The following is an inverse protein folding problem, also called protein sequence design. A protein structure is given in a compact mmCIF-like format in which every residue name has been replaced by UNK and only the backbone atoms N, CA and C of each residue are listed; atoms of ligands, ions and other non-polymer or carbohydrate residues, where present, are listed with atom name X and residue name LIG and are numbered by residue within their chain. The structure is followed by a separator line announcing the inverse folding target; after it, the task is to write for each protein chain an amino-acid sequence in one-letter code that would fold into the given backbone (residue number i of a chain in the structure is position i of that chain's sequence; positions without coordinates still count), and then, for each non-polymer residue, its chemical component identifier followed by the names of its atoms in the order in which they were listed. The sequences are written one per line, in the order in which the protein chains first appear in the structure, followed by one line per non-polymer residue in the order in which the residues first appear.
data_IF_774958814960
#
_entry.id   IF_774958814960
#
_cell.length_a   1.000
_cell.length_b   1.000
_cell.length_c   1.000
_cell.angle_alpha   90.00
_cell.angle_beta   90.00
_cell.angle_gamma   90.00
#
_symmetry.space_group_name_H-M   'P 1'
#
loop_
_entity.id
_entity.type
_entity.pdbx_description
1 polymer ?
#
# COMPACT_ATOMS: atom_id res chain seq x y z
N UNK A 1 9.77 -11.67 5.59
CA UNK A 1 9.75 -10.75 4.09
C UNK A 1 10.93 -9.95 3.41
N UNK A 2 11.85 -9.87 2.85
CA UNK A 2 12.94 -9.13 2.65
C UNK A 2 12.23 -7.90 2.13
N UNK A 3 12.44 -6.49 2.95
CA UNK A 3 12.27 -4.92 2.22
C UNK A 3 13.00 -4.84 1.08
N UNK A 4 14.05 -4.99 0.99
CA UNK A 4 14.57 -5.06 0.01
C UNK A 4 14.29 -5.56 -1.46
N UNK A 5 13.31 -6.28 -1.29
CA UNK A 5 12.98 -6.79 -2.87
C UNK A 5 11.78 -6.08 -3.07
N UNK A 6 11.66 -5.13 -2.66
CA UNK A 6 9.93 -4.44 -2.74
C UNK A 6 10.60 -3.60 -3.61
N UNK A 7 9.92 -3.10 -4.64
CA UNK A 7 9.63 -2.46 -6.17
C UNK A 7 8.92 -0.84 -5.62
N UNK A 8 9.23 0.19 -5.83
CA UNK A 8 8.54 1.23 -5.45
C UNK A 8 7.93 1.41 -6.70
N UNK A 9 6.24 2.29 -6.85
CA UNK A 9 5.99 2.68 -7.84
C UNK A 9 6.78 4.48 -8.19
N UNK A 10 6.72 4.92 -8.72
CA UNK A 10 7.43 6.17 -8.69
C UNK A 10 7.11 7.52 -7.90
N UNK A 11 5.57 7.39 -8.20
CA UNK A 11 4.91 8.39 -7.56
C UNK A 11 5.06 8.49 -6.13
N UNK A 12 5.32 9.54 -5.48
CA UNK A 12 5.07 10.06 -3.60
C UNK A 12 3.42 10.81 -3.91
N UNK A 13 2.43 10.63 -3.30
CA UNK A 13 1.80 11.15 -2.66
C UNK A 13 1.38 12.11 -1.51
N UNK A 14 1.90 13.26 -1.63
CA UNK A 14 1.92 14.59 -0.39
C UNK A 14 1.55 15.36 -0.56
N UNK A 15 0.05 15.60 -1.28
CA UNK A 15 -1.26 16.28 -1.04
C UNK A 15 -2.35 15.40 -1.04
N UNK A 16 -3.22 15.67 0.00
CA UNK A 16 -4.64 15.68 -0.02
C UNK A 16 -5.57 15.81 -0.86
N UNK A 17 -5.36 17.29 -1.07
CA UNK A 17 -6.48 18.14 -1.70
C UNK A 17 -7.61 17.33 -2.62
N UNK A 18 -6.25 16.89 -3.71
CA UNK A 18 -6.91 16.21 -4.65
C UNK A 18 -6.95 14.62 -5.04
N UNK A 19 -6.98 13.62 -3.96
CA UNK A 19 -6.39 12.59 -3.41
C UNK A 19 -7.23 11.43 -4.62
N UNK A 20 -8.15 11.44 -5.62
CA UNK A 20 -8.31 10.75 -6.84
C UNK A 20 -7.56 11.23 -7.50
N UNK A 21 -7.40 11.85 -7.97
CA UNK A 21 -6.08 12.96 -8.93
C UNK A 21 -4.76 12.33 -8.73
N UNK A 22 -4.38 12.30 -7.64
CA UNK A 22 -2.99 12.02 -7.42
C UNK A 22 -3.41 10.49 -7.19
N UNK A 23 -4.20 9.78 -6.68
CA UNK A 23 -4.24 8.36 -6.68
C UNK A 23 -4.10 7.33 -8.67
N UNK A 24 -4.79 8.29 -9.33
CA UNK A 24 -5.31 8.12 -10.64
C UNK A 24 -3.74 8.26 -11.31
N UNK A 25 -2.61 8.88 -11.19
CA UNK A 25 -1.36 9.37 -11.76
C UNK A 25 -0.48 8.02 -11.04
N UNK A 26 -0.59 7.79 -9.96
CA UNK A 26 0.24 7.07 -9.04
C UNK A 26 -0.35 5.48 -10.54
N UNK A 27 -1.52 4.94 -10.07
CA UNK A 27 -1.51 3.74 -10.73
C UNK A 27 -1.52 4.08 -12.29
N UNK A 28 -1.62 5.00 -12.47
CA UNK A 28 -1.54 5.04 -14.22
C UNK A 28 -0.32 4.73 -14.86
N UNK A 29 0.70 4.71 -13.96
CA UNK A 29 2.26 4.90 -14.36
C UNK A 29 2.48 3.54 -15.41
N UNK A 30 3.82 3.25 -16.23
CA UNK A 30 3.67 2.32 -16.84
C UNK A 30 4.41 1.49 -15.72
N UNK A 31 5.30 1.82 -14.79
CA UNK A 31 5.38 0.37 -13.59
C UNK A 31 3.99 -0.15 -13.06
N UNK A 32 2.95 0.49 -12.30
CA UNK A 32 2.16 -0.19 -12.25
C UNK A 32 1.11 -0.81 -13.10
N UNK A 33 1.36 -0.48 -14.08
CA UNK A 33 0.95 -1.19 -15.94
C UNK A 33 1.31 -2.89 -15.88
N UNK A 34 2.87 -2.56 -15.43
CA UNK A 34 3.76 -3.99 -15.13
C UNK A 34 3.59 -4.75 -14.29
N UNK A 35 3.45 -4.06 -12.83
CA UNK A 35 3.55 -5.35 -12.08
C UNK A 35 2.31 -5.76 -11.70
N UNK A 36 2.14 -7.22 -12.30
CA UNK A 36 1.66 -7.83 -12.47
C UNK A 36 1.96 -9.32 -11.43
N UNK A 37 0.70 -10.04 -10.48
CA UNK A 37 1.11 -10.95 -9.88
C UNK A 37 1.94 -10.87 -9.08
N UNK A 38 1.14 -9.92 -7.93
CA UNK A 38 2.42 -9.21 -6.68
C UNK A 38 1.83 -9.13 -5.07
N UNK A 39 2.45 -8.85 -4.63
CA UNK A 39 1.60 -8.82 -3.35
C UNK A 39 2.36 -7.39 -3.40
N UNK A 40 1.66 -6.44 -2.80
CA UNK A 40 1.70 -4.91 -2.49
C UNK A 40 1.52 -4.25 -1.39
N UNK A 41 2.22 -3.21 -0.95
CA UNK A 41 2.16 -2.37 0.24
C UNK A 41 1.77 -0.83 0.36
N UNK A 42 0.49 -0.49 0.74
CA UNK A 42 0.76 0.54 0.86
C UNK A 42 1.67 1.20 1.91
N UNK A 43 2.22 2.28 2.21
CA UNK A 43 3.43 2.78 2.74
C UNK A 43 2.91 4.13 2.76
N UNK A 44 3.26 4.18 4.73
CA UNK A 44 3.61 6.06 4.76
C UNK A 44 5.22 6.33 4.27
N UNK A 45 5.41 7.56 4.28
CA UNK A 45 6.78 8.11 3.91
C UNK A 45 7.53 7.83 5.25
N UNK A 46 7.03 8.25 6.69
CA UNK A 46 7.44 8.60 7.74
C UNK A 46 6.82 7.11 8.46
N UNK A 47 7.69 6.13 9.51
CA UNK A 47 6.96 5.29 10.12
C UNK A 47 6.21 5.95 10.94
N UNK A 48 5.26 4.87 11.05
CA UNK A 48 3.82 5.04 12.02
C UNK A 48 4.07 4.20 13.36
N UNK A 49 3.60 4.61 14.32
CA UNK A 49 3.54 3.68 15.76
C UNK A 49 2.95 2.51 15.71
N UNK A 50 3.66 1.44 16.22
CA UNK A 50 2.87 0.18 16.09
C UNK A 50 2.57 -0.39 17.92
N UNK A 51 1.95 -1.69 17.75
CA UNK A 51 1.64 -1.97 19.12
C UNK A 51 3.55 -2.22 20.09
N UNK A 52 3.96 -2.68 18.39
CA UNK A 52 5.68 -2.95 19.08
C UNK A 52 6.21 -2.18 17.76
N UNK A 53 7.18 -0.88 18.35
CA UNK A 53 8.24 -0.60 17.44
C UNK A 53 6.90 0.23 16.50
N UNK A 54 7.42 1.05 15.35
CA UNK A 54 7.35 1.98 14.34
C UNK A 54 7.49 0.75 12.77
N UNK A 55 6.02 1.19 11.97
CA UNK A 55 6.41 0.54 10.94
C UNK A 55 5.80 1.64 9.66
N UNK A 56 6.60 1.94 8.33
CA UNK A 56 5.63 2.72 7.30
C UNK A 56 4.99 1.53 6.71
N UNK A 57 4.74 0.46 6.81
CA UNK A 57 3.31 -0.42 6.07
C UNK A 57 2.09 -0.19 6.47
N UNK A 58 1.50 -0.03 6.31
CA UNK A 58 -0.03 0.85 6.68
C UNK A 58 -1.35 -0.47 5.85
N UNK A 59 -0.57 -1.10 4.69
CA UNK A 59 -1.62 -2.35 4.42
C UNK A 59 -0.87 -3.37 3.52
N UNK A 60 -1.35 -4.44 3.42
CA UNK A 60 -0.23 -5.48 3.08
C UNK A 60 -1.99 -6.23 1.77
N UNK A 61 -1.64 -6.50 0.65
CA UNK A 61 -2.91 -6.95 -0.41
C UNK A 61 -2.02 -7.27 -1.37
N UNK A 62 -3.00 -7.87 -2.47
CA UNK A 62 -2.81 -8.93 -3.35
C UNK A 62 -3.06 -9.15 -4.58
N UNK A 63 -2.40 -8.99 -5.83
CA UNK A 63 -3.30 -8.80 -6.79
C UNK A 63 -2.78 -9.93 -7.93
N UNK A 64 -3.15 -10.64 -9.06
CA UNK A 64 -2.40 -11.56 -9.86
C UNK A 64 -2.31 -10.64 -11.22
N UNK A 65 -3.74 -9.81 -11.19
CA UNK A 65 -3.53 -8.76 -12.76
C UNK A 65 -2.84 -7.12 -12.38
N UNK A 66 -3.06 -6.76 -13.19
CA UNK A 66 -1.33 -5.59 -12.32
C UNK A 66 -1.93 -4.32 -11.52
N UNK A 67 -1.07 -3.50 -11.04
CA UNK A 67 -1.67 -2.85 -10.14
C UNK A 67 -2.43 -1.73 -10.59
N UNK A 68 -2.12 -1.26 -11.78
CA UNK A 68 -3.08 -0.27 -12.76
C UNK A 68 -4.81 -1.01 -12.71
N UNK A 69 -4.81 -1.97 -13.34
CA UNK A 69 -5.90 -2.92 -13.46
C UNK A 69 -6.40 -3.21 -12.11
N UNK A 70 -5.79 -3.11 -10.48
CA UNK A 70 -6.47 -3.28 -9.85
C UNK A 70 -6.95 -2.45 -9.16
N UNK A 71 -6.69 -1.32 -9.60
CA UNK A 71 -6.67 0.14 -8.71
C UNK A 71 -7.09 1.65 -9.54
N UNK A 72 -6.73 1.14 -10.55
CA UNK A 72 -7.02 2.84 -11.45
C UNK A 72 -8.38 3.23 -11.78
N UNK A 73 -9.39 2.42 -11.88
CA UNK A 73 -10.57 2.54 -12.08
C UNK A 73 -11.44 3.01 -10.45
N UNK A 74 -10.41 2.45 -9.99
CA UNK A 74 -10.97 2.78 -8.33
C UNK A 74 -10.78 3.96 -7.14
N UNK A 75 -9.83 4.43 -8.03
CA UNK A 75 -8.63 6.13 -7.19
C UNK A 75 -9.79 6.70 -6.70
N UNK A 76 -10.93 6.82 -7.05
CA UNK A 76 -12.36 7.38 -6.56
C UNK A 76 -12.45 7.19 -5.20
N UNK A 77 -12.41 5.43 -4.81
CA UNK A 77 -12.89 4.63 -3.88
C UNK A 77 -12.23 4.72 -2.57
N UNK A 78 -10.60 4.92 -3.33
CA UNK A 78 -9.16 5.36 -2.16
C UNK A 78 -10.05 6.38 -1.85
N UNK A 79 -9.80 7.18 -2.43
CA UNK A 79 -9.85 9.06 -2.57
C UNK A 79 -11.18 9.47 -0.89
N UNK A 80 -12.20 8.37 -1.29
CA UNK A 80 -13.55 8.84 -0.35
C UNK A 80 -13.71 7.85 0.75
N UNK A 81 -14.56 8.01 1.56
CA UNK A 81 -15.29 8.13 3.16
C UNK A 81 -13.95 7.21 3.82
N UNK A 82 -14.01 6.53 4.46
CA UNK A 82 -13.02 6.33 5.71
C UNK A 82 -11.82 5.94 5.00
N UNK A 83 -11.36 5.23 3.62
CA UNK A 83 -10.26 4.92 3.20
C UNK A 83 -9.22 6.87 2.57
N UNK A 84 -10.34 7.36 2.45
CA UNK A 84 -10.30 8.53 2.09
C UNK A 84 -9.66 9.52 2.95
N UNK A 85 -10.14 9.62 4.33
CA UNK A 85 -9.53 10.10 5.54
C UNK A 85 -8.60 9.28 6.15
N UNK A 86 -8.60 8.15 5.81
CA UNK A 86 -7.12 7.47 6.08
C UNK A 86 -5.77 8.06 5.52
N UNK A 87 -6.26 8.14 4.73
CA UNK A 87 -4.84 8.19 3.36
C UNK A 87 -4.88 9.73 3.54
N UNK A 88 -5.39 10.63 3.72
CA UNK A 88 -5.17 12.41 3.75
C UNK A 88 -4.76 12.21 5.15
N UNK A 89 -5.26 11.60 6.44
CA UNK A 89 -4.23 11.58 7.77
C UNK A 89 -2.91 11.10 7.47
N UNK A 90 -2.89 9.70 6.95
CA UNK A 90 -1.11 9.32 6.61
C UNK A 90 -0.76 10.57 6.04
N UNK A 91 -1.12 10.96 4.82
CA UNK A 91 0.04 12.24 4.07
C UNK A 91 -0.06 12.98 4.71
N UNK A 92 -0.68 13.94 5.58
CA UNK A 92 -0.86 15.24 6.47
C UNK A 92 0.39 14.86 7.45
N UNK A 93 0.50 13.61 8.66
CA UNK A 93 1.23 13.62 9.24
C UNK A 93 2.45 12.62 9.22
N UNK A 94 2.62 11.71 7.92
CA UNK A 94 3.65 10.66 7.86
C UNK A 94 4.37 11.33 6.40
N UNK A 95 4.61 12.45 6.16
CA UNK A 95 5.30 12.20 5.07
C UNK A 95 4.63 12.48 3.58
N UNK A 96 3.26 11.63 3.73
CA UNK A 96 3.03 11.10 1.87
C UNK A 96 2.69 9.67 2.48
N UNK A 97 2.24 9.50 1.12
CA UNK A 97 2.04 8.03 0.83
C UNK A 97 2.08 7.46 -0.50
N UNK A 98 3.24 6.16 -0.32
CA UNK A 98 3.84 5.30 -1.50
C UNK A 98 3.12 3.99 -1.84
N UNK A 99 3.83 3.53 -2.83
CA UNK A 99 3.11 2.21 -3.10
C UNK A 99 4.30 1.42 -3.38
N UNK A 100 4.36 0.22 -2.69
CA UNK A 100 5.46 -0.53 -3.02
C UNK A 100 4.98 -2.36 -3.41
N UNK A 101 5.72 -3.23 -3.92
CA UNK A 101 5.41 -4.36 -4.57
C UNK A 101 6.58 -5.22 -4.70
N UNK A 102 5.84 -6.46 -4.50
CA UNK A 102 6.88 -7.85 -5.51
C UNK A 102 6.26 -8.57 -5.76
N UNK A 103 6.99 -8.50 -6.93
CA UNK A 103 6.37 -9.72 -7.88
C UNK A 103 6.55 -11.56 -7.39
N UNK A 104 5.60 -12.39 -7.58
CA UNK A 104 5.16 -13.46 -6.78
C UNK A 104 4.72 -14.48 -7.76
N UNK A 105 5.05 -16.05 -7.91
CA UNK A 105 4.44 -16.45 -8.92
C UNK A 105 2.90 -17.12 -7.74
N UNK A 106 3.23 -16.83 -6.96
CA UNK A 106 1.72 -17.58 -5.86
C UNK A 106 1.11 -16.10 -5.06
N UNK A 107 0.25 -15.23 -5.58
CA UNK A 107 0.14 -14.20 -4.44
C UNK A 107 -0.62 -14.08 -3.11
N UNK A 108 -1.49 -15.51 -3.45
CA UNK A 108 -2.35 -16.07 -2.36
C UNK A 108 -1.69 -16.30 -1.49
N UNK A 109 -0.68 -17.07 -1.25
CA UNK A 109 0.46 -17.60 -0.33
C UNK A 109 1.40 -16.54 0.23
N UNK A 110 1.95 -16.06 -0.77
CA UNK A 110 2.69 -15.10 -0.18
C UNK A 110 2.41 -13.96 0.78
N UNK A 111 1.24 -13.45 0.44
CA UNK A 111 -0.09 -12.47 1.28
C UNK A 111 0.10 -13.00 2.53
N UNK A 112 -0.38 -14.00 2.42
CA UNK A 112 -0.43 -14.67 3.81
C UNK A 112 0.81 -14.70 4.70
N UNK A 113 1.88 -14.96 4.25
CA UNK A 113 3.32 -15.17 4.70
C UNK A 113 3.63 -13.87 4.99
N UNK A 114 3.44 -12.61 4.45
CA UNK A 114 3.58 -11.61 4.98
C UNK A 114 2.82 -11.08 5.74
N UNK A 115 1.79 -11.14 5.86
CA UNK A 115 0.95 -10.64 7.17
C UNK A 115 1.46 -11.48 8.51
N UNK A 116 1.51 -12.82 8.39
CA UNK A 116 2.42 -13.77 9.49
C UNK A 116 3.44 -12.89 9.98
N UNK A 117 4.36 -12.67 9.02
CA UNK A 117 5.65 -12.13 9.93
C UNK A 117 5.63 -10.50 9.96
N UNK A 118 4.56 -9.53 9.16
CA UNK A 118 4.41 -8.19 9.75
C UNK A 118 3.33 -8.95 11.64
N UNK A 119 2.71 -9.49 11.46
CA UNK A 119 2.19 -9.80 12.93
C UNK A 119 3.17 -9.93 14.10
N UNK A 120 4.09 -10.62 13.76
CA UNK A 120 5.08 -11.68 14.47
C UNK A 120 6.07 -10.54 14.48
N UNK A 121 6.45 -9.84 14.03
CA UNK A 121 7.50 -8.55 14.49
C UNK A 121 6.62 -7.59 14.99
N UNK A 122 5.16 -7.05 14.93
CA UNK A 122 4.58 -5.60 15.71
C UNK A 122 3.56 -6.17 16.75
N UNK A 123 3.44 -7.20 16.54
CA UNK A 123 2.21 -8.02 17.36
C UNK A 123 0.64 -7.31 16.82
N UNK A 124 0.79 -7.23 16.02
CA UNK A 124 -1.06 -6.45 15.00
C UNK A 124 -0.30 -6.63 13.52
N UNK A 125 -1.62 -6.52 13.09
CA UNK A 125 -2.10 -6.27 11.66
C UNK A 125 -1.66 -5.21 11.43
N UNK A 126 -1.61 -4.89 9.97
CA UNK A 126 -1.32 -3.46 9.16
C UNK A 126 -2.05 -2.69 9.51
N UNK A 127 -2.47 -1.50 9.92
CA UNK A 127 -3.85 -0.37 9.81
C UNK A 127 -5.03 -0.76 9.57
N UNK A 128 -5.02 -0.78 8.00
CA UNK A 128 -5.88 -0.89 6.83
C UNK A 128 -6.23 -1.82 6.41
N UNK A 129 -6.23 -3.11 7.05
CA UNK A 129 -6.31 -4.52 6.99
C UNK A 129 -7.55 -4.91 7.55
N UNK A 130 -8.70 -5.76 6.68
CA UNK A 130 -9.59 -5.68 7.17
C UNK A 130 -10.13 -6.50 8.47
N UNK A 131 -8.84 -7.34 8.13
CA UNK A 131 -8.75 -8.32 10.09
C UNK A 131 -8.48 -7.20 10.94
N UNK A 132 -9.75 -6.40 11.75
CA UNK A 132 -9.08 -6.06 12.97
C UNK A 132 -9.86 -7.12 14.02
#
# INVERSE_FOLDING_TARGET
MNLEDIKMLPKIITESNNLESEFRELFGSPEASDAKSVVYFFRSVDPVPRLKGTSDILYIGKTKQSLKARYYRYAKHLANGASGCFYSYIINNYGGLRLGYISVDNPNEMEKLYFKEYRATYLENPPKSKVG
#
